data_IF_370622519893
#
_entry.id   IF_370622519893
#
_cell.length_a   1.000
_cell.length_b   1.000
_cell.length_c   1.000
_cell.angle_alpha   90.00
_cell.angle_beta   90.00
_cell.angle_gamma   90.00
#
_symmetry.space_group_name_H-M   'P 1'
#
loop_
_entity.id
_entity.type
_entity.pdbx_description
1 polymer ?
#
# COMPACT_ATOMS: atom_id res chain seq x y z
N UNK A 1 17.39 -10.42 -21.44
CA UNK A 1 17.29 -10.22 -20.21
C UNK A 1 15.78 -10.19 -19.68
N UNK A 2 14.76 -10.55 -19.01
CA UNK A 2 13.46 -10.34 -18.36
C UNK A 2 13.73 -9.63 -17.21
N UNK A 3 13.13 -7.90 -17.38
CA UNK A 3 13.20 -7.17 -16.59
C UNK A 3 11.86 -7.81 -15.58
N UNK A 4 12.19 -7.48 -13.90
CA UNK A 4 11.10 -8.18 -13.03
C UNK A 4 11.21 -6.51 -11.94
N UNK A 5 10.21 -5.90 -11.86
CA UNK A 5 9.81 -5.20 -10.79
C UNK A 5 10.18 -5.48 -9.40
N UNK A 6 10.47 -5.04 -8.29
CA UNK A 6 10.84 -5.15 -7.24
C UNK A 6 10.57 -4.00 -6.61
N UNK A 7 8.85 -4.24 -6.00
CA UNK A 7 8.31 -3.37 -5.21
C UNK A 7 7.98 -3.44 -4.11
N UNK A 8 8.62 -3.07 -2.86
CA UNK A 8 8.29 -3.60 -1.55
C UNK A 8 7.85 -2.97 -0.30
N UNK A 9 7.51 -1.36 -0.90
CA UNK A 9 7.20 -0.41 0.08
C UNK A 9 5.68 -0.04 0.16
N UNK A 10 4.94 -0.64 -0.97
CA UNK A 10 3.33 0.18 -1.05
C UNK A 10 2.65 -0.10 0.38
N UNK A 11 3.00 -1.11 1.05
CA UNK A 11 1.75 -1.52 2.43
C UNK A 11 1.05 -2.24 1.92
N UNK A 12 0.00 -2.84 2.24
CA UNK A 12 -0.86 -3.78 2.79
C UNK A 12 -1.32 -4.59 1.28
N UNK A 13 -1.24 -4.35 0.50
CA UNK A 13 -1.82 -5.18 -0.49
C UNK A 13 -0.69 -4.59 -2.00
N UNK A 14 0.41 -4.36 -1.37
CA UNK A 14 2.16 -4.57 -2.21
C UNK A 14 1.69 -6.09 -2.87
N UNK A 15 2.59 -5.99 -3.89
CA UNK A 15 3.31 -7.35 -4.41
C UNK A 15 4.31 -7.81 -3.37
N UNK A 16 3.85 -9.54 -2.98
CA UNK A 16 5.18 -9.89 -2.36
C UNK A 16 6.36 -10.80 -3.11
N UNK A 17 5.88 -11.12 -4.80
CA UNK A 17 7.25 -11.40 -5.76
C UNK A 17 7.00 -10.29 -6.46
N UNK A 18 8.11 -10.49 -7.48
CA UNK A 18 8.50 -9.54 -8.14
C UNK A 18 7.78 -9.94 -9.45
N UNK A 19 6.94 -9.06 -9.92
CA UNK A 19 6.26 -9.18 -11.13
C UNK A 19 7.40 -8.49 -12.61
N UNK A 20 6.88 -9.61 -13.72
CA UNK A 20 7.77 -9.80 -14.93
C UNK A 20 7.05 -8.60 -15.46
N UNK A 21 7.95 -7.49 -15.95
CA UNK A 21 7.53 -6.39 -17.00
C UNK A 21 7.70 -6.72 -18.49
N UNK A 22 6.59 -7.80 -18.88
CA UNK A 22 5.89 -7.99 -19.91
C UNK A 22 5.01 -7.47 -20.78
N UNK A 23 5.67 -6.64 -21.99
CA UNK A 23 4.92 -5.23 -22.46
C UNK A 23 3.79 -6.54 -23.47
N UNK A 24 2.32 -6.40 -24.34
CA UNK A 24 1.51 -6.49 -24.78
C UNK A 24 1.39 -8.20 -24.87
N UNK A 25 1.24 -8.68 -23.61
CA UNK A 25 0.48 -10.23 -23.38
C UNK A 25 -0.66 -10.24 -23.90
N UNK A 26 -1.29 -10.63 -24.65
CA UNK A 26 -2.50 -11.07 -25.00
C UNK A 26 -3.52 -11.40 -23.85
N UNK A 27 -3.14 -11.91 -22.62
CA UNK A 27 -3.57 -12.57 -21.73
C UNK A 27 -2.09 -11.91 -20.27
N UNK A 28 -2.32 -10.99 -19.51
CA UNK A 28 -1.39 -10.21 -18.36
C UNK A 28 -1.14 -11.83 -17.34
N UNK A 29 -0.12 -12.24 -17.10
CA UNK A 29 0.46 -13.25 -16.38
C UNK A 29 -0.39 -12.59 -14.99
N UNK A 30 -0.90 -13.92 -14.46
CA UNK A 30 -1.47 -13.44 -12.82
C UNK A 30 -1.01 -14.58 -12.20
N UNK A 31 -0.62 -13.29 -10.87
CA UNK A 31 0.39 -14.24 -9.96
C UNK A 31 -0.74 -14.39 -8.19
N UNK A 32 -0.20 -15.42 -7.58
CA UNK A 32 -0.73 -15.53 -6.15
C UNK A 32 -0.08 -14.27 -5.39
N UNK A 33 -0.78 -13.52 -4.84
CA UNK A 33 0.21 -13.06 -4.05
C UNK A 33 0.02 -13.57 -2.61
N UNK A 34 -0.81 -13.54 -1.63
CA UNK A 34 -0.87 -14.36 -0.74
C UNK A 34 -2.40 -14.96 -0.29
N UNK A 35 -2.78 -15.99 0.08
CA UNK A 35 -3.40 -16.65 0.35
C UNK A 35 -4.33 -16.33 -0.87
N UNK A 36 -6.07 -16.11 -0.89
CA UNK A 36 -6.77 -16.03 -1.93
C UNK A 36 -6.16 -14.69 -2.83
N UNK A 37 -5.46 -14.12 -2.75
CA UNK A 37 -5.22 -12.19 -3.36
C UNK A 37 -4.41 -12.93 -4.61
N UNK A 38 -4.74 -12.12 -5.89
CA UNK A 38 -3.94 -12.42 -6.99
C UNK A 38 -3.97 -11.00 -7.29
N UNK A 39 -2.77 -10.65 -8.57
CA UNK A 39 -1.85 -9.84 -8.77
C UNK A 39 -1.78 -10.05 -10.03
N UNK A 40 -1.56 -8.73 -10.61
CA UNK A 40 -0.88 -8.59 -12.30
C UNK A 40 -0.77 -7.42 -12.49
N UNK A 41 0.42 -7.25 -13.25
CA UNK A 41 1.09 -5.83 -14.31
C UNK A 41 0.49 -5.78 -15.78
N UNK A 42 -0.14 -4.91 -15.53
CA UNK A 42 -0.77 -4.80 -17.38
C UNK A 42 -0.24 -3.35 -17.89
N UNK A 43 -0.21 -3.19 -19.65
CA UNK A 43 0.49 -1.85 -20.05
C UNK A 43 -0.27 -1.34 -20.81
N UNK A 44 -0.92 -0.77 -20.34
CA UNK A 44 -2.36 0.02 -20.47
C UNK A 44 -2.54 1.45 -21.11
N UNK A 45 -3.34 2.28 -21.37
CA UNK A 45 -3.66 3.32 -21.77
C UNK A 45 -4.09 3.71 -19.79
N UNK A 46 -4.22 4.87 -19.41
CA UNK A 46 -5.12 5.15 -18.32
C UNK A 46 -6.18 5.46 -18.63
N UNK A 47 -7.37 4.82 -17.76
CA UNK A 47 -8.89 4.65 -18.26
C UNK A 47 -9.24 6.18 -17.85
N UNK A 48 -10.10 6.70 -18.90
CA UNK A 48 -10.71 7.82 -18.50
C UNK A 48 -11.57 8.14 -17.55
N UNK A 49 -12.03 7.24 -16.91
CA UNK A 49 -12.55 7.50 -15.39
C UNK A 49 -11.70 7.64 -14.19
N UNK A 50 -10.22 7.53 -14.04
CA UNK A 50 -9.70 7.43 -13.12
C UNK A 50 -8.49 8.40 -13.13
N UNK A 51 -9.27 9.53 -14.36
CA UNK A 51 -8.20 11.26 -14.46
C UNK A 51 -9.32 11.91 -13.41
N UNK A 52 -8.87 11.51 -12.11
CA UNK A 52 -9.66 12.95 -11.19
C UNK A 52 -9.23 13.67 -10.95
N UNK A 53 -8.00 14.51 -12.18
CA UNK A 53 -7.44 15.99 -12.25
C UNK A 53 -7.71 16.61 -13.86
N UNK A 54 -8.93 17.37 -13.95
CA UNK A 54 -8.87 18.12 -15.21
C UNK A 54 -7.53 19.20 -15.58
N UNK A 55 -6.42 19.19 -14.75
CA UNK A 55 -5.47 20.17 -14.75
C UNK A 55 -4.35 19.84 -15.28
N UNK A 56 -3.37 18.39 -14.96
CA UNK A 56 -2.04 18.27 -15.04
C UNK A 56 -2.49 17.53 -16.41
N UNK A 57 -2.75 16.44 -16.81
CA UNK A 57 -2.60 15.54 -18.06
C UNK A 57 -3.36 16.40 -18.97
N UNK A 58 -4.87 17.31 -19.18
CA UNK A 58 -5.49 17.86 -19.72
C UNK A 58 -4.41 19.05 -20.42
N UNK A 59 -4.14 20.03 -19.53
CA UNK A 59 -2.64 21.29 -20.00
C UNK A 59 -1.90 20.54 -20.55
N UNK A 60 -1.27 19.55 -20.18
CA UNK A 60 -0.56 18.83 -21.23
C UNK A 60 -0.72 18.57 -22.69
N UNK A 61 -1.71 17.42 -22.67
CA UNK A 61 -2.39 16.95 -23.92
C UNK A 61 -3.27 18.00 -24.49
N UNK A 62 -3.97 18.98 -24.39
CA UNK A 62 -4.87 20.35 -25.02
C UNK A 62 -3.62 20.95 -25.79
N UNK A 63 -2.55 21.45 -25.28
CA UNK A 63 -1.49 22.14 -26.22
C UNK A 63 -0.68 21.39 -27.05
N UNK A 64 -0.18 19.77 -26.82
CA UNK A 64 0.38 18.52 -27.56
C UNK A 64 -0.24 17.97 -28.38
N UNK A 65 -1.36 17.81 -27.68
CA UNK A 65 -2.57 16.96 -28.60
C UNK A 65 -3.49 17.64 -30.43
N UNK A 66 -2.79 18.59 -30.58
CA UNK A 66 -3.22 19.18 -31.82
C UNK A 66 -1.68 18.62 -33.18
N UNK A 67 -0.73 17.96 -32.64
CA UNK A 67 0.16 17.88 -33.46
C UNK A 67 0.73 16.46 -33.37
N UNK A 68 -0.44 15.37 -32.84
CA UNK A 68 0.19 14.00 -32.34
C UNK A 68 -0.87 13.30 -32.63
N UNK A 69 -1.16 12.59 -33.93
CA UNK A 69 -1.37 11.13 -34.05
C UNK A 69 -0.92 10.16 -33.93
N UNK A 70 -0.76 10.16 -32.38
CA UNK A 70 0.04 9.13 -31.61
C UNK A 70 -1.65 8.11 -30.64
N UNK A 71 -1.16 7.04 -30.76
CA UNK A 71 -1.95 5.96 -29.86
C UNK A 71 -1.31 7.02 -28.66
N UNK A 72 -2.41 6.41 -27.43
CA UNK A 72 -2.45 6.95 -25.89
C UNK A 72 -1.42 6.50 -25.44
N UNK A 73 -0.84 7.07 -24.62
CA UNK A 73 0.53 6.98 -23.92
C UNK A 73 -0.11 6.00 -22.60
N UNK A 74 0.34 4.79 -22.72
CA UNK A 74 0.51 3.57 -21.94
C UNK A 74 1.60 3.72 -20.61
N UNK A 75 0.98 3.41 -19.67
CA UNK A 75 1.63 2.96 -18.42
C UNK A 75 1.16 1.04 -17.82
N UNK A 76 2.67 1.26 -16.90
CA UNK A 76 2.24 -0.13 -16.52
C UNK A 76 1.56 0.25 -15.20
N UNK A 77 0.25 -0.95 -15.09
CA UNK A 77 -0.76 -0.61 -14.13
C UNK A 77 -0.84 -1.52 -13.40
N UNK A 78 -0.63 -1.43 -11.82
CA UNK A 78 -0.34 -2.66 -10.85
C UNK A 78 -1.97 -3.00 -10.62
N UNK A 79 -2.45 -4.20 -10.33
CA UNK A 79 -3.80 -4.81 -10.24
C UNK A 79 -3.43 -5.72 -8.90
N UNK A 80 -4.77 -5.52 -8.41
CA UNK A 80 -4.96 -6.82 -7.47
C UNK A 80 -6.58 -7.35 -7.65
N UNK A 81 -7.03 -8.55 -6.95
CA UNK A 81 -8.55 -8.81 -6.68
C UNK A 81 -8.19 -9.81 -5.90
N UNK A 82 -8.88 -9.66 -4.60
CA UNK A 82 -9.14 -10.37 -3.49
C UNK A 82 -9.27 -11.85 -3.95
N UNK A 83 -10.02 -12.52 -4.69
CA UNK A 83 -10.38 -14.19 -5.49
C UNK A 83 -10.51 -13.84 -6.63
N UNK A 84 -10.59 -15.08 -7.44
CA UNK A 84 -10.76 -15.20 -8.79
C UNK A 84 -12.22 -14.61 -9.53
N UNK A 85 -13.17 -14.98 -8.44
CA UNK A 85 -14.53 -14.27 -8.90
C UNK A 85 -14.58 -12.76 -8.50
N UNK A 86 -13.57 -12.24 -8.14
CA UNK A 86 -13.76 -10.53 -7.36
C UNK A 86 -13.30 -9.58 -8.93
N UNK A 87 -13.78 -8.92 -9.06
CA UNK A 87 -13.07 -7.62 -9.74
C UNK A 87 -11.53 -7.19 -9.56
N UNK A 88 -10.90 -6.65 -11.08
CA UNK A 88 -9.82 -6.21 -10.67
C UNK A 88 -9.64 -4.77 -10.02
N UNK A 89 -8.80 -4.46 -9.03
CA UNK A 89 -9.06 -2.96 -8.73
C UNK A 89 -7.52 -2.74 -8.94
N UNK A 90 -7.33 -1.24 -9.39
CA UNK A 90 -5.93 -0.57 -9.92
C UNK A 90 -5.40 0.13 -8.59
N UNK A 91 -4.25 0.26 -7.97
CA UNK A 91 -3.67 0.76 -7.11
C UNK A 91 -2.71 1.67 -7.70
N UNK A 92 -1.78 1.56 -8.29
CA UNK A 92 -0.80 2.46 -8.78
C UNK A 92 -0.52 2.21 -10.43
N UNK A 93 -0.20 3.36 -10.70
CA UNK A 93 1.04 3.43 -12.31
C UNK A 93 2.01 3.93 -12.20
N UNK A 94 3.30 3.41 -13.12
CA UNK A 94 4.52 3.96 -13.48
C UNK A 94 4.60 4.26 -14.61
N UNK A 95 5.23 5.20 -15.54
CA UNK A 95 5.78 5.11 -16.96
C UNK A 95 7.24 4.52 -16.59
N UNK A 96 8.07 4.64 -17.96
CA UNK A 96 9.61 4.35 -17.74
C UNK A 96 10.13 5.21 -17.21
N UNK A 97 9.92 6.23 -17.03
CA UNK A 97 10.79 7.59 -16.42
C UNK A 97 11.75 7.35 -15.53
N UNK A 98 12.86 7.60 -15.33
CA UNK A 98 13.76 7.53 -14.45
C UNK A 98 13.67 8.58 -13.29
N UNK A 99 13.70 8.15 -12.08
CA UNK A 99 13.52 9.08 -11.55
C UNK A 99 15.16 9.52 -10.29
N UNK A 100 15.79 10.19 -9.62
CA UNK A 100 17.16 10.07 -9.31
C UNK A 100 16.45 10.65 -7.70
N UNK A 101 17.37 10.83 -6.83
CA UNK A 101 17.31 11.12 -5.30
C UNK A 101 16.39 12.19 -5.11
N UNK A 102 16.92 13.38 -5.78
CA UNK A 102 16.31 14.61 -5.79
C UNK A 102 14.35 14.67 -6.06
N UNK A 103 14.19 13.53 -7.14
CA UNK A 103 12.59 13.96 -7.21
C UNK A 103 12.07 13.21 -5.69
N UNK A 104 12.88 11.99 -5.08
CA UNK A 104 12.24 11.57 -4.18
C UNK A 104 12.13 12.09 -2.65
N UNK A 105 13.27 13.14 -2.95
CA UNK A 105 12.86 14.25 -1.89
C UNK A 105 11.79 14.96 -2.27
N UNK A 106 12.00 15.60 -2.94
CA UNK A 106 9.98 16.45 -3.33
C UNK A 106 8.69 15.62 -3.06
N UNK A 107 8.94 14.56 -3.89
CA UNK A 107 7.68 13.85 -3.65
C UNK A 107 7.63 13.39 -1.89
N UNK A 108 8.79 13.16 -0.91
CA UNK A 108 8.64 12.70 0.42
C UNK A 108 8.38 13.60 1.39
N UNK A 109 8.72 14.99 1.08
CA UNK A 109 8.33 15.98 1.41
C UNK A 109 6.77 16.53 1.18
N UNK A 110 6.13 16.71 0.09
CA UNK A 110 4.48 16.35 -0.32
C UNK A 110 3.80 15.84 0.84
N UNK A 111 4.32 14.21 0.86
CA UNK A 111 3.86 13.26 0.85
C UNK A 111 3.91 13.12 3.23
N UNK A 112 4.79 13.34 3.21
CA UNK A 112 5.46 13.77 4.97
C UNK A 112 4.47 15.11 5.47
N UNK A 113 4.29 15.84 4.71
CA UNK A 113 4.14 17.31 5.40
C UNK A 113 2.60 18.20 4.97
N UNK A 114 2.25 18.09 3.80
CA UNK A 114 1.30 18.10 3.20
C UNK A 114 -0.20 17.83 3.81
N UNK A 115 -1.01 18.72 4.65
CA UNK A 115 -2.24 17.73 4.84
C UNK A 115 -3.47 18.67 4.52
N UNK A 116 -3.44 17.64 3.00
CA UNK A 116 -4.46 18.03 2.14
C UNK A 116 -5.70 16.70 2.10
N UNK A 117 -6.84 16.41 2.19
CA UNK A 117 -7.36 15.55 1.49
C UNK A 117 -6.96 15.04 -0.15
N UNK A 118 -6.60 14.00 -0.36
CA UNK A 118 -6.74 12.72 0.19
C UNK A 118 -5.47 12.41 0.81
N UNK A 119 -4.45 12.88 1.39
CA UNK A 119 -2.62 12.89 1.63
C UNK A 119 -3.25 12.51 3.05
N UNK A 120 -3.02 11.10 3.57
CA UNK A 120 -3.47 10.36 4.41
C UNK A 120 -2.45 10.27 5.27
N UNK A 121 -0.99 10.20 4.88
CA UNK A 121 0.01 9.69 5.45
C UNK A 121 0.22 10.56 6.47
N UNK A 122 -0.05 11.86 6.18
CA UNK A 122 0.04 12.89 7.53
C UNK A 122 -1.12 12.67 8.97
N UNK A 123 -1.69 11.80 8.63
CA UNK A 123 -3.34 11.80 9.44
C UNK A 123 -3.59 10.25 9.68
N UNK A 124 -2.76 9.59 9.67
CA UNK A 124 -3.08 8.29 9.80
C UNK A 124 -1.83 7.15 10.00
N UNK A 125 -1.92 6.64 11.24
CA UNK A 125 -0.87 5.97 11.70
C UNK A 125 -0.70 4.63 11.29
N UNK A 126 -0.07 4.17 10.33
CA UNK A 126 -0.31 2.98 9.55
C UNK A 126 1.36 2.13 9.83
N UNK A 127 1.10 0.86 9.81
CA UNK A 127 2.10 0.09 9.79
C UNK A 127 2.01 -1.14 9.40
N UNK A 128 2.56 -1.57 8.79
CA UNK A 128 2.27 -2.69 7.42
C UNK A 128 3.27 -4.15 7.83
N UNK A 129 3.48 -5.40 8.54
CA UNK A 129 4.09 -6.30 8.27
C UNK A 129 3.55 -8.11 7.80
N UNK A 130 3.76 -8.36 6.36
CA UNK A 130 4.03 -9.56 5.86
C UNK A 130 4.71 -10.52 6.93
N UNK A 131 3.99 -11.89 7.24
CA UNK A 131 4.50 -12.30 8.08
C UNK A 131 4.33 -14.17 7.40
N UNK A 132 5.19 -15.09 7.05
CA UNK A 132 5.50 -16.14 6.57
C UNK A 132 4.98 -17.36 7.39
N UNK A 133 4.68 -18.58 6.28
CA UNK A 133 4.05 -19.47 6.57
C UNK A 133 5.12 -20.26 8.04
N UNK A 134 5.91 -20.41 8.46
CA UNK A 134 6.76 -20.88 9.65
C UNK A 134 6.39 -19.89 10.75
N UNK A 135 6.50 -18.77 10.62
CA UNK A 135 5.70 -17.85 11.79
C UNK A 135 4.23 -18.00 11.82
N UNK A 136 3.73 -18.55 11.07
CA UNK A 136 1.90 -19.47 11.35
C UNK A 136 1.28 -20.72 11.92
N UNK A 137 3.36 -21.24 11.51
CA UNK A 137 3.31 -22.54 11.95
C UNK A 137 2.64 -23.84 11.26
N UNK A 138 2.97 -23.11 9.83
CA UNK A 138 2.25 -23.85 8.31
C UNK A 138 3.27 -24.43 8.00
N UNK A 139 4.87 -23.53 7.96
CA UNK A 139 5.52 -24.23 6.99
C UNK A 139 7.30 -24.98 7.92
N UNK A 140 7.95 -25.17 6.82
CA UNK A 140 9.26 -25.81 7.53
C UNK A 140 10.10 -24.63 7.82
N UNK A 141 10.87 -24.27 8.83
CA UNK A 141 12.11 -23.53 8.77
C UNK A 141 12.95 -24.04 8.12
N UNK A 142 13.30 -25.59 7.82
CA UNK A 142 14.23 -25.67 6.81
C UNK A 142 13.99 -26.03 5.50
N UNK A 143 15.15 -25.66 4.75
CA UNK A 143 14.66 -24.84 3.25
C UNK A 143 15.19 -23.83 2.85
N UNK A 144 15.49 -23.83 1.38
CA UNK A 144 15.85 -22.83 0.61
C UNK A 144 14.57 -21.29 1.21
N UNK A 145 15.62 -20.76 2.13
CA UNK A 145 14.71 -19.55 2.14
C UNK A 145 13.86 -18.63 0.63
N UNK A 146 13.90 -18.73 -0.76
CA UNK A 146 13.50 -18.56 -2.17
C UNK A 146 12.42 -18.97 -1.63
N UNK A 147 12.10 -20.06 -1.31
CA UNK A 147 10.78 -21.27 -1.33
C UNK A 147 9.78 -20.54 -0.25
N UNK A 148 10.32 -19.91 0.51
CA UNK A 148 9.57 -19.05 1.86
C UNK A 148 7.98 -18.61 1.60
N UNK A 149 7.28 -18.89 2.00
CA UNK A 149 5.38 -18.19 1.53
C UNK A 149 4.89 -17.24 2.25
N UNK A 150 4.89 -16.27 1.96
CA UNK A 150 3.90 -15.53 2.63
C UNK A 150 2.60 -15.88 3.21
N UNK A 151 2.30 -15.97 4.59
CA UNK A 151 0.97 -16.89 5.00
C UNK A 151 -0.08 -15.71 5.30
N UNK A 152 -0.27 -14.23 5.19
CA UNK A 152 -0.40 -13.15 5.55
C UNK A 152 0.11 -11.98 5.69
N UNK A 153 -0.41 -10.99 6.28
CA UNK A 153 -0.32 -9.92 6.74
C UNK A 153 -0.99 -9.37 8.23
N UNK A 154 -0.09 -8.33 9.29
CA UNK A 154 -0.59 -7.50 10.03
C UNK A 154 -0.35 -6.42 10.07
N UNK A 155 -1.67 -5.15 10.59
CA UNK A 155 -1.37 -3.82 9.95
C UNK A 155 -1.94 -3.28 11.19
N UNK A 156 -1.52 -1.95 11.61
CA UNK A 156 -1.76 -1.42 12.55
C UNK A 156 -2.21 0.02 11.86
N UNK A 157 -3.55 0.47 12.11
CA UNK A 157 -4.10 1.14 11.75
C UNK A 157 -4.65 2.19 12.54
N UNK A 158 -4.41 3.62 12.70
CA UNK A 158 -4.40 4.37 14.05
C UNK A 158 -4.47 3.53 15.02
N UNK A 159 -5.30 3.09 15.96
CA UNK A 159 -5.49 2.59 17.16
C UNK A 159 -5.38 0.73 16.60
N UNK A 160 -6.25 0.66 15.36
CA UNK A 160 -6.48 -1.09 15.54
C UNK A 160 -5.60 -2.16 14.74
N UNK A 161 -4.89 -3.09 15.30
CA UNK A 161 -4.12 -3.81 15.05
C UNK A 161 -5.41 -4.89 14.20
N UNK A 162 -4.80 -5.17 13.02
CA UNK A 162 -6.08 -5.95 12.10
C UNK A 162 -4.91 -7.06 11.68
N UNK A 163 -5.16 -8.24 11.30
CA UNK A 163 -4.83 -9.24 10.61
C UNK A 163 -5.48 -9.95 9.82
N UNK A 164 -4.95 -10.50 9.14
CA UNK A 164 -5.12 -11.11 7.40
C UNK A 164 -4.02 -12.21 7.35
N UNK A 165 -5.09 -13.97 7.36
CA UNK A 165 -3.98 -14.94 6.99
C UNK A 165 -4.30 -15.06 5.54
N UNK A 166 -4.55 -14.61 4.27
CA UNK A 166 -5.28 -14.86 3.20
C UNK A 166 -6.31 -14.92 2.32
N UNK A 167 -7.21 -14.48 3.32
CA UNK A 167 -8.92 -14.10 3.12
C UNK A 167 -9.46 -12.85 3.70
N UNK A 168 -10.03 -12.98 4.73
CA UNK A 168 -10.28 -11.75 5.53
C UNK A 168 -9.65 -11.33 6.44
N UNK A 169 -9.89 -10.12 6.70
CA UNK A 169 -8.98 -9.03 7.65
C UNK A 169 -9.64 -8.75 8.82
N UNK A 170 -9.22 -8.92 10.01
CA UNK A 170 -10.32 -9.00 11.37
C UNK A 170 -9.16 -8.06 12.22
N UNK A 171 -10.04 -7.30 12.88
CA UNK A 171 -9.65 -6.39 14.05
C UNK A 171 -9.18 -7.55 14.93
N UNK A 172 -7.79 -7.74 16.02
CA UNK A 172 -7.62 -8.36 16.44
C UNK A 172 -6.96 -7.56 17.87
N UNK A 173 -6.58 -6.54 18.07
CA UNK A 173 -6.94 -4.99 19.27
C UNK A 173 -7.03 -4.19 18.63
N UNK A 174 -7.76 -3.10 19.59
CA UNK A 174 -7.93 -2.26 19.21
C UNK A 174 -7.58 -1.03 21.00
N UNK A 175 -6.10 0.00 20.36
CA UNK A 175 -5.68 0.72 21.32
C UNK A 175 -6.82 2.02 22.18
N UNK A 176 -6.23 1.77 22.95
CA UNK A 176 -7.46 3.08 24.20
C UNK A 176 -6.92 4.07 24.08
N UNK A 177 -5.27 4.46 23.71
CA UNK A 177 -4.14 5.16 24.66
C UNK A 177 -2.99 4.45 23.68
N UNK A 178 -1.91 6.05 24.10
CA UNK A 178 -0.79 5.79 23.10
C UNK A 178 0.03 4.70 24.04
N UNK A 179 0.01 4.30 25.19
CA UNK A 179 0.73 3.60 26.11
C UNK A 179 0.11 1.94 25.56
N UNK A 180 -0.83 2.01 24.80
CA UNK A 180 -1.29 0.67 24.33
C UNK A 180 -0.81 0.28 23.03
N UNK A 181 -0.79 1.29 22.40
CA UNK A 181 -0.31 1.34 20.88
C UNK A 181 1.05 1.07 21.07
N UNK A 182 1.82 1.92 21.65
CA UNK A 182 3.20 1.60 21.75
C UNK A 182 3.64 0.03 22.20
N UNK A 183 3.03 -0.52 23.03
CA UNK A 183 3.13 -2.11 23.21
C UNK A 183 2.56 -2.60 22.54
N UNK A 184 1.57 -2.50 21.69
CA UNK A 184 1.03 -3.08 20.21
C UNK A 184 2.26 -2.70 18.95
N UNK A 185 2.87 -1.69 18.72
CA UNK A 185 4.10 -1.59 17.90
C UNK A 185 5.03 -2.54 18.28
N UNK A 186 5.45 -2.28 19.70
CA UNK A 186 6.47 -3.46 19.90
C UNK A 186 5.92 -4.99 19.39
N UNK A 187 4.73 -5.15 20.29
CA UNK A 187 4.51 -6.62 20.19
C UNK A 187 4.48 -7.31 19.20
N UNK A 188 3.24 -6.81 18.35
CA UNK A 188 3.38 -7.23 16.56
C UNK A 188 4.20 -6.98 16.01
N UNK A 189 5.00 -5.67 16.05
CA UNK A 189 5.75 -5.42 14.70
C UNK A 189 7.27 -5.80 14.71
N UNK A 190 7.78 -5.30 16.13
CA UNK A 190 8.75 -5.65 16.43
C UNK A 190 9.96 -4.28 16.52
N UNK A 191 8.96 -2.82 16.35
CA UNK A 191 9.44 -2.00 16.21
C UNK A 191 9.84 -1.51 17.94
N UNK A 192 10.55 -0.93 18.52
CA UNK A 192 10.95 -0.39 19.70
C UNK A 192 11.16 1.14 19.47
N UNK A 193 10.16 1.54 20.29
CA UNK A 193 10.29 3.44 20.21
C UNK A 193 11.04 4.00 21.71
N UNK A 194 11.85 4.45 21.74
CA UNK A 194 12.46 5.39 22.73
C UNK A 194 11.22 6.19 23.04
N UNK A 195 11.90 6.87 24.16
CA UNK A 195 10.69 7.48 24.78
C UNK A 195 9.85 8.83 24.19
N UNK A 196 11.57 9.85 24.27
CA UNK A 196 11.15 11.00 23.10
C UNK A 196 10.57 9.93 21.51
N UNK A 197 10.71 9.48 20.71
CA UNK A 197 9.61 9.04 19.75
C UNK A 197 8.31 8.20 19.66
N UNK A 198 7.91 8.03 21.14
CA UNK A 198 6.78 7.47 21.72
C UNK A 198 6.00 8.89 21.90
N UNK A 199 6.84 9.86 22.62
CA UNK A 199 5.63 11.08 22.57
C UNK A 199 6.26 12.06 21.53
N UNK A 200 6.36 11.88 20.39
CA UNK A 200 6.39 12.61 19.39
C UNK A 200 5.26 12.87 18.90
N UNK A 201 4.44 12.12 18.89
CA UNK A 201 2.06 12.01 18.69
C UNK A 201 1.65 12.95 19.42
N UNK A 202 2.33 13.64 20.41
CA UNK A 202 1.69 14.09 21.66
C UNK A 202 1.13 15.57 20.77
N UNK A 203 -0.41 15.41 20.72
CA UNK A 203 -0.51 17.29 20.22
C UNK A 203 -0.68 17.14 18.99
N UNK A 204 -0.63 15.66 18.67
CA UNK A 204 -0.60 15.02 16.72
C UNK A 204 -2.44 15.02 16.52
N UNK A 205 -2.44 15.31 14.86
CA UNK A 205 -3.74 15.19 14.93
C UNK A 205 -3.99 13.40 14.76
N UNK A 206 -3.03 12.51 14.74
CA UNK A 206 -3.27 11.15 14.79
C UNK A 206 -3.09 10.22 16.40
N UNK A 207 -2.96 11.39 17.43
CA UNK A 207 -3.10 11.34 18.40
C UNK A 207 -4.17 10.08 18.98
N UNK A 208 -4.12 9.08 19.74
CA UNK A 208 -5.42 8.65 19.94
C UNK A 208 -5.77 9.18 21.89
N UNK A 209 -6.87 10.28 21.82
CA UNK A 209 -6.96 10.68 23.13
C UNK A 209 -8.00 9.64 23.67
N UNK A 210 -7.78 9.35 24.97
CA UNK A 210 -8.91 9.00 26.06
C UNK A 210 -10.27 9.87 25.87
N UNK A 211 -10.98 9.43 25.03
CA UNK A 211 -12.67 9.58 25.38
C UNK A 211 -13.11 9.72 27.05
N UNK A 212 -12.74 9.77 27.38
CA UNK A 212 -13.58 10.01 29.15
C UNK A 212 -14.64 10.42 29.25
N UNK A 213 -15.40 10.50 28.06
CA UNK A 213 -17.07 10.38 28.00
C UNK A 213 -17.99 9.40 27.34
N UNK A 214 -18.33 8.28 27.38
CA UNK A 214 -19.42 7.63 26.80
C UNK A 214 -20.57 8.34 26.42
N UNK A 215 -20.40 9.26 25.18
CA UNK A 215 -21.68 9.94 24.76
C UNK A 215 -21.64 9.77 22.97
N UNK A 216 -22.57 9.14 22.96
CA UNK A 216 -23.20 8.52 21.69
C UNK A 216 -23.18 9.78 20.91
N UNK A 217 -22.16 10.16 19.76
CA UNK A 217 -22.48 11.25 18.69
C UNK A 217 -22.80 10.34 17.50
N UNK A 218 -23.52 9.74 17.07
CA UNK A 218 -24.03 9.74 15.82
C UNK A 218 -23.79 11.88 14.57
N UNK A 219 -23.52 11.43 13.53
CA UNK A 219 -23.36 12.40 12.79
C UNK A 219 -22.43 13.70 13.23
N UNK A 220 -21.38 13.65 12.44
CA UNK A 220 -20.78 14.58 11.12
C UNK A 220 -19.83 14.43 10.49
#
# INVERSE_FOLDING_TARGET
MRTKLPIVAFGGDGQVVPLPLTPFPEEPPVFTNFGSQQIRLIHAPIPPETRESPTATQILSSQYAKFVDEEPQRFWIYQYRNAVDKPWNSFYEFGDLEFFPPDFEVMNHFTSTYPTTPNFQVSTVLIVKFFLEEEAGLGSMEGDYKARKVAGKIMLVNGDVKRNNGGRTVTILSCKNEEERVRAIKGYFGIDLIEIEARGIQGRACELIVNSQGEDSALR
#
